data_IF_540859899096
#
_entry.id   IF_540859899096
#
_cell.length_a   1.000
_cell.length_b   1.000
_cell.length_c   1.000
_cell.angle_alpha   90.00
_cell.angle_beta   90.00
_cell.angle_gamma   90.00
#
_symmetry.space_group_name_H-M   'P 1'
#
loop_
_entity.id
_entity.type
_entity.pdbx_description
1 polymer ?
#
# COMPACT_ATOMS: atom_id res chain seq x y z
N UNK A 1 -23.04 4.66 -20.84
CA UNK A 1 -22.17 5.71 -19.73
C UNK A 1 -21.05 6.31 -20.76
N UNK A 2 -20.52 7.31 -20.62
CA UNK A 2 -19.59 7.65 -21.27
C UNK A 2 -18.17 7.78 -20.65
N UNK A 3 -17.09 7.87 -20.71
CA UNK A 3 -15.94 7.62 -19.95
C UNK A 3 -15.80 9.30 -19.32
N UNK A 4 -16.50 10.11 -19.12
CA UNK A 4 -16.64 11.47 -18.59
C UNK A 4 -17.89 11.15 -17.10
N UNK A 5 -18.93 10.48 -17.42
CA UNK A 5 -19.70 10.08 -16.55
C UNK A 5 -19.20 9.23 -15.47
N UNK A 6 -18.34 8.04 -15.92
CA UNK A 6 -17.93 7.07 -15.02
C UNK A 6 -16.39 7.49 -14.00
N UNK A 7 -16.09 8.39 -14.91
CA UNK A 7 -15.29 9.11 -14.05
C UNK A 7 -15.86 9.93 -13.09
N UNK A 8 -16.78 10.61 -13.22
CA UNK A 8 -17.34 11.61 -12.26
C UNK A 8 -17.66 10.56 -11.17
N UNK A 9 -18.28 9.44 -11.27
CA UNK A 9 -19.26 8.51 -10.34
C UNK A 9 -17.96 7.60 -9.57
N UNK A 10 -16.79 7.49 -9.86
CA UNK A 10 -15.62 7.10 -9.28
C UNK A 10 -14.83 8.13 -8.83
N UNK A 11 -14.94 9.26 -8.64
CA UNK A 11 -14.26 10.44 -7.84
C UNK A 11 -14.06 10.02 -6.74
N UNK A 12 -12.86 9.88 -6.17
CA UNK A 12 -12.74 9.73 -4.52
C UNK A 12 -13.15 8.31 -4.67
N UNK A 13 -13.17 7.50 -5.26
CA UNK A 13 -13.27 6.02 -4.96
C UNK A 13 -11.81 5.69 -5.02
N UNK A 14 -11.19 4.72 -4.13
CA UNK A 14 -9.52 4.58 -4.07
C UNK A 14 -9.52 3.71 -5.75
N UNK A 15 -7.84 3.30 -6.08
CA UNK A 15 -7.82 2.17 -7.03
C UNK A 15 -8.20 1.01 -6.23
N UNK A 16 -7.47 0.36 -5.15
CA UNK A 16 -7.76 -0.84 -4.38
C UNK A 16 -9.46 -1.14 -4.46
N UNK A 17 -10.05 -0.26 -3.95
CA UNK A 17 -11.55 0.24 -4.07
C UNK A 17 -12.11 -0.41 -5.06
N UNK A 18 -11.74 -0.17 -6.30
CA UNK A 18 -12.07 0.11 -7.65
C UNK A 18 -11.64 -1.24 -8.11
N UNK A 19 -10.36 -1.69 -7.89
CA UNK A 19 -10.08 -3.19 -8.69
C UNK A 19 -11.00 -4.74 -7.82
N UNK A 20 -11.19 -4.46 -6.46
CA UNK A 20 -11.82 -5.10 -6.16
C UNK A 20 -13.72 -4.86 -5.88
N UNK A 21 -14.03 -4.01 -6.45
CA UNK A 21 -15.67 -3.92 -7.44
C UNK A 21 -15.31 -4.48 -8.72
N UNK A 22 -14.13 -3.96 -9.75
CA UNK A 22 -14.00 -5.06 -10.68
C UNK A 22 -13.78 -6.40 -10.72
N UNK A 23 -12.75 -6.84 -9.37
CA UNK A 23 -12.67 -8.05 -9.47
C UNK A 23 -14.15 -9.17 -9.01
N UNK A 24 -14.98 -8.21 -8.55
CA UNK A 24 -16.42 -8.45 -7.95
C UNK A 24 -17.18 -8.85 -9.11
N UNK A 25 -17.33 -7.79 -10.01
CA UNK A 25 -18.26 -7.96 -11.53
C UNK A 25 -17.67 -8.82 -11.96
N UNK A 26 -16.31 -8.92 -11.99
CA UNK A 26 -15.96 -10.27 -12.63
C UNK A 26 -15.93 -11.66 -12.30
N UNK A 27 -16.54 -11.62 -10.92
CA UNK A 27 -16.40 -12.91 -10.27
C UNK A 27 -18.06 -13.45 -10.56
N UNK A 28 -18.65 -12.25 -10.53
CA UNK A 28 -20.40 -12.48 -10.65
C UNK A 28 -20.91 -12.63 -12.21
N UNK A 29 -20.10 -12.08 -12.92
CA UNK A 29 -19.80 -12.59 -14.25
C UNK A 29 -19.45 -13.83 -14.94
N UNK A 30 -18.39 -14.03 -14.16
CA UNK A 30 -17.50 -15.67 -14.49
C UNK A 30 -18.01 -16.91 -13.46
N UNK A 31 -19.22 -16.30 -12.57
CA UNK A 31 -19.64 -17.55 -11.77
C UNK A 31 -20.28 -18.66 -11.97
N UNK A 32 -20.92 -18.74 -13.30
CA UNK A 32 -22.24 -19.34 -14.44
C UNK A 32 -20.78 -20.20 -15.20
N UNK A 33 -19.46 -19.69 -15.72
CA UNK A 33 -18.92 -20.33 -16.43
C UNK A 33 -17.44 -20.85 -15.50
N UNK A 34 -17.46 -20.56 -14.25
CA UNK A 34 -16.08 -21.18 -13.32
C UNK A 34 -16.72 -22.76 -12.90
N UNK A 35 -17.89 -23.13 -12.67
CA UNK A 35 -18.62 -24.31 -12.47
C UNK A 35 -18.80 -24.92 -13.47
N UNK A 36 -18.06 -24.93 -14.84
CA UNK A 36 -17.92 -25.47 -15.78
C UNK A 36 -16.43 -25.86 -16.80
N UNK A 37 -15.55 -24.49 -16.15
CA UNK A 37 -14.35 -24.40 -17.09
C UNK A 37 -13.16 -25.66 -16.09
N UNK A 38 -12.28 -25.47 -17.33
CA UNK A 38 -11.07 -26.36 -17.06
C UNK A 38 -9.82 -25.65 -16.95
N UNK A 39 -8.77 -26.30 -16.42
CA UNK A 39 -7.82 -25.52 -15.51
C UNK A 39 -6.81 -24.78 -16.32
N UNK A 40 -6.85 -24.93 -17.74
CA UNK A 40 -6.28 -23.89 -18.82
C UNK A 40 -7.48 -22.43 -18.84
N UNK A 41 -8.57 -22.49 -18.62
CA UNK A 41 -9.23 -21.54 -19.30
C UNK A 41 -9.43 -20.56 -17.56
N UNK A 42 -9.32 -21.07 -16.81
CA UNK A 42 -9.06 -20.92 -15.19
C UNK A 42 -7.70 -20.10 -15.53
N UNK A 43 -6.86 -20.05 -16.06
CA UNK A 43 -5.30 -19.60 -16.25
C UNK A 43 -5.96 -18.44 -17.12
N UNK A 44 -6.67 -18.36 -17.81
CA UNK A 44 -6.44 -17.41 -19.17
C UNK A 44 -7.92 -16.26 -18.28
N UNK A 45 -8.89 -16.28 -17.84
CA UNK A 45 -9.09 -16.05 -16.63
C UNK A 45 -8.50 -15.00 -16.00
N UNK A 46 -7.59 -15.35 -14.83
CA UNK A 46 -6.36 -14.69 -14.08
C UNK A 46 -5.67 -13.81 -15.27
N UNK A 47 -5.63 -14.40 -16.76
CA UNK A 47 -5.19 -13.40 -17.36
C UNK A 47 -6.01 -12.71 -18.19
N UNK A 48 -7.20 -12.36 -17.99
CA UNK A 48 -8.13 -11.35 -18.73
C UNK A 48 -7.73 -9.86 -18.35
N UNK A 49 -6.78 -9.48 -18.96
CA UNK A 49 -6.16 -8.17 -18.68
C UNK A 49 -7.50 -7.23 -19.93
N UNK A 50 -8.39 -7.84 -20.84
CA UNK A 50 -9.05 -6.80 -21.58
C UNK A 50 -9.68 -6.11 -20.25
N UNK A 51 -10.80 -6.57 -19.27
CA UNK A 51 -11.54 -6.15 -18.50
C UNK A 51 -10.90 -5.12 -17.47
N UNK A 52 -9.51 -5.12 -17.04
CA UNK A 52 -8.94 -4.56 -16.42
C UNK A 52 -8.18 -3.18 -17.03
N UNK A 53 -7.95 -3.47 -18.36
CA UNK A 53 -7.39 -2.74 -19.77
C UNK A 53 -8.27 -1.98 -19.92
N UNK A 54 -9.83 -1.97 -20.31
CA UNK A 54 -10.69 -1.62 -20.44
C UNK A 54 -11.27 -0.42 -19.33
N UNK A 55 -11.04 -1.04 -17.69
CA UNK A 55 -11.02 0.28 -16.78
C UNK A 55 -9.80 1.34 -16.44
N UNK A 56 -8.41 0.51 -17.08
CA UNK A 56 -7.23 1.47 -17.18
C UNK A 56 -7.56 2.45 -18.56
N UNK A 57 -8.27 2.11 -19.32
CA UNK A 57 -8.67 3.45 -20.64
C UNK A 57 -9.26 4.15 -20.48
N UNK A 58 -10.28 3.75 -19.67
CA UNK A 58 -11.68 4.82 -19.40
C UNK A 58 -11.91 5.69 -17.95
N UNK A 59 -11.16 5.07 -17.54
CA UNK A 59 -10.84 6.04 -16.02
C UNK A 59 -9.57 6.34 -15.72
N UNK A 60 -8.57 5.85 -15.98
CA UNK A 60 -7.34 6.39 -15.08
C UNK A 60 -7.26 5.66 -14.13
N UNK A 61 -6.43 4.64 -13.52
CA UNK A 61 -6.17 4.03 -11.95
C UNK A 61 -6.56 4.95 -10.70
N UNK A 62 -5.44 5.82 -11.05
CA UNK A 62 -5.55 7.02 -10.25
C UNK A 62 -6.19 8.08 -10.64
N UNK A 63 -6.58 8.98 -9.70
CA UNK A 63 -7.57 10.14 -9.81
C UNK A 63 -6.88 11.25 -9.55
N UNK A 64 -5.32 11.17 -9.86
CA UNK A 64 -4.02 12.13 -9.43
C UNK A 64 -4.18 13.19 -10.29
N UNK A 65 -4.17 14.93 -9.41
CA UNK A 65 -4.19 15.71 -10.48
C UNK A 65 -2.16 15.81 -11.08
N UNK A 66 -2.02 16.62 -11.78
CA UNK A 66 -0.41 16.08 -12.63
C UNK A 66 -0.10 16.83 -11.17
N UNK A 67 -0.16 17.92 -10.60
CA UNK A 67 0.51 18.09 -9.30
C UNK A 67 0.78 17.61 -8.31
N UNK A 68 0.20 16.08 -7.88
CA UNK A 68 -0.15 15.18 -7.19
C UNK A 68 0.68 14.11 -7.56
N UNK A 69 0.74 13.99 -8.97
CA UNK A 69 2.12 12.81 -9.70
C UNK A 69 3.24 13.30 -9.58
N UNK A 70 3.41 14.75 -9.69
CA UNK A 70 5.17 14.98 -9.52
C UNK A 70 5.32 15.05 -8.32
N UNK A 71 4.46 15.23 -7.67
CA UNK A 71 5.10 14.97 -5.93
C UNK A 71 5.76 13.69 -5.43
N UNK A 72 4.14 12.64 -5.57
CA UNK A 72 4.20 11.23 -5.82
C UNK A 72 5.57 10.85 -6.26
N UNK A 73 5.89 11.05 -7.86
CA UNK A 73 7.80 10.68 -8.33
C UNK A 73 8.57 11.22 -7.81
N UNK A 74 8.68 12.56 -7.06
CA UNK A 74 9.42 12.64 -6.53
C UNK A 74 10.12 12.10 -4.79
N UNK A 75 8.54 11.55 -4.20
CA UNK A 75 8.72 11.29 -3.09
C UNK A 75 9.42 9.88 -3.08
N UNK A 76 8.69 8.75 -4.77
CA UNK A 76 9.33 7.69 -4.63
C UNK A 76 10.88 7.78 -5.45
N UNK A 77 11.53 8.63 -5.30
CA UNK A 77 12.84 8.41 -5.85
C UNK A 77 13.51 7.96 -4.35
N UNK A 78 14.36 6.63 -4.49
CA UNK A 78 15.20 6.25 -3.39
C UNK A 78 15.61 7.24 -2.54
N UNK A 79 15.90 6.84 -1.31
CA UNK A 79 16.64 7.38 -0.26
C UNK A 79 17.97 7.28 -0.04
N UNK A 80 18.75 8.35 -0.06
CA UNK A 80 20.21 7.71 -0.43
C UNK A 80 20.68 7.19 0.81
N UNK A 81 21.89 6.65 0.62
CA UNK A 81 22.78 5.99 2.42
C UNK A 81 23.20 7.50 2.55
N UNK A 82 23.26 7.70 3.99
CA UNK A 82 23.80 9.20 4.57
C UNK A 82 25.27 8.85 4.37
N UNK A 83 25.77 10.49 4.32
CA UNK A 83 27.36 10.59 4.88
C UNK A 83 28.17 10.72 5.78
N UNK A 84 26.99 10.72 6.72
CA UNK A 84 27.21 10.49 8.40
C UNK A 84 26.14 9.73 9.22
N UNK A 85 26.54 9.06 10.26
CA UNK A 85 26.06 8.05 11.29
C UNK A 85 24.69 8.74 12.02
N UNK A 86 23.37 8.64 11.54
CA UNK A 86 22.50 9.07 12.53
C UNK A 86 22.36 8.42 13.44
N UNK A 87 22.67 9.23 14.51
CA UNK A 87 22.65 8.61 16.07
C UNK A 87 21.13 8.22 16.36
N UNK A 88 20.20 9.06 15.66
CA UNK A 88 18.74 8.97 15.86
C UNK A 88 18.17 7.76 15.48
N UNK A 89 18.72 7.35 14.12
CA UNK A 89 18.20 6.38 13.35
C UNK A 89 18.55 5.14 14.98
N UNK A 90 20.13 5.17 15.27
CA UNK A 90 20.69 4.01 16.30
C UNK A 90 19.40 3.72 17.35
N UNK A 91 18.93 5.80 17.95
CA UNK A 91 18.47 4.96 19.07
C UNK A 91 17.01 4.32 19.04
N UNK A 92 16.34 4.98 17.75
CA UNK A 92 15.00 4.84 17.59
C UNK A 92 14.66 2.99 17.10
N UNK A 93 15.61 2.61 16.39
CA UNK A 93 16.20 1.24 16.13
C UNK A 93 16.31 0.09 17.31
N UNK A 94 16.25 0.90 18.59
CA UNK A 94 16.26 0.02 19.81
C UNK A 94 15.26 -0.21 20.62
N UNK A 95 13.89 0.62 20.15
CA UNK A 95 12.78 0.75 20.30
C UNK A 95 11.62 -0.20 19.26
N UNK A 96 11.95 0.39 17.88
CA UNK A 96 11.22 -0.19 16.65
C UNK A 96 11.58 -1.56 16.60
N UNK A 97 13.02 -2.33 17.00
CA UNK A 97 13.11 -3.63 16.57
C UNK A 97 13.07 -4.29 17.81
N UNK A 98 12.34 -4.70 18.77
CA UNK A 98 11.51 -5.55 20.04
C UNK A 98 9.86 -4.98 19.54
N UNK A 99 9.49 -4.45 19.32
CA UNK A 99 7.73 -4.15 18.60
C UNK A 99 7.45 -5.24 17.41
N UNK A 100 8.47 -5.45 16.71
CA UNK A 100 8.85 -5.64 15.33
C UNK A 100 9.42 -7.75 15.39
N UNK A 101 10.18 -7.89 16.06
CA UNK A 101 10.29 -9.10 16.54
C UNK A 101 9.49 -10.51 16.94
N UNK A 102 8.18 -10.05 17.52
CA UNK A 102 7.07 -11.15 17.71
C UNK A 102 6.31 -11.68 16.64
N UNK A 103 6.71 -10.24 15.13
CA UNK A 103 5.96 -10.81 13.83
C UNK A 103 7.45 -11.54 12.95
N UNK A 104 8.63 -11.12 13.27
CA UNK A 104 9.76 -11.68 12.44
C UNK A 104 10.66 -12.03 13.11
N UNK A 105 10.79 -13.39 12.70
CA UNK A 105 12.25 -14.48 13.56
C UNK A 105 13.58 -13.92 13.05
N UNK A 106 13.72 -13.71 12.02
CA UNK A 106 14.91 -12.86 11.56
C UNK A 106 15.37 -11.21 11.85
N UNK A 107 16.12 -11.99 12.86
CA UNK A 107 16.93 -10.15 13.35
C UNK A 107 17.14 -9.12 12.28
N UNK A 108 18.22 -9.24 11.72
CA UNK A 108 18.96 -8.89 10.22
C UNK A 108 17.38 -8.07 9.40
N UNK A 109 16.43 -9.32 9.48
CA UNK A 109 14.72 -8.90 8.48
C UNK A 109 14.01 -7.54 9.38
N UNK A 110 14.18 -7.78 10.66
CA UNK A 110 13.63 -7.15 11.92
C UNK A 110 14.14 -5.64 11.84
N UNK A 111 15.66 -5.66 11.62
CA UNK A 111 16.17 -4.37 11.96
C UNK A 111 16.14 -3.48 10.07
N UNK A 112 16.41 -4.20 9.16
CA UNK A 112 16.08 -3.67 7.89
C UNK A 112 14.51 -2.97 8.01
N UNK A 113 13.58 -3.66 8.18
CA UNK A 113 12.17 -3.22 8.39
C UNK A 113 11.97 -1.45 8.83
N UNK A 114 12.39 -1.83 10.58
CA UNK A 114 12.77 -0.96 11.60
C UNK A 114 13.46 0.60 10.89
N UNK A 115 14.57 0.23 10.33
CA UNK A 115 15.25 0.75 9.81
C UNK A 115 14.66 1.96 8.39
N UNK A 116 14.13 0.90 7.56
CA UNK A 116 13.41 1.58 6.77
C UNK A 116 11.80 2.31 6.83
N UNK A 117 11.54 2.01 8.21
CA UNK A 117 10.58 2.32 8.50
C UNK A 117 10.73 4.18 9.57
N UNK A 118 11.62 4.07 10.14
CA UNK A 118 12.37 5.04 11.00
C UNK A 118 12.94 6.32 9.86
N UNK A 119 13.13 6.01 8.39
CA UNK A 119 13.54 6.46 7.89
C UNK A 119 12.56 7.29 7.04
N UNK A 120 11.58 6.74 6.50
CA UNK A 120 10.48 7.58 5.80
C UNK A 120 9.56 7.66 6.86
N UNK A 121 9.38 7.23 8.28
CA UNK A 121 8.41 8.24 9.14
C UNK A 121 9.02 9.47 8.98
N UNK A 122 10.15 10.00 9.28
CA UNK A 122 11.10 10.85 9.09
C UNK A 122 10.71 12.08 7.92
N UNK A 123 12.06 11.18 7.06
CA UNK A 123 10.95 11.79 5.36
C UNK A 123 9.94 11.91 5.02
N UNK A 124 8.92 11.33 5.04
CA UNK A 124 7.42 11.48 5.02
C UNK A 124 6.28 12.15 6.33
N UNK A 125 7.15 12.57 7.29
CA UNK A 125 6.18 13.22 8.56
C UNK A 125 5.00 12.09 8.89
N UNK A 126 5.28 10.72 9.18
CA UNK A 126 4.45 9.87 9.56
C UNK A 126 4.83 9.27 10.26
N UNK A 127 3.93 9.47 11.50
CA UNK A 127 4.31 8.87 13.14
C UNK A 127 4.56 7.24 12.82
N UNK A 128 5.29 6.23 13.25
CA UNK A 128 6.27 5.30 13.05
C UNK A 128 5.36 4.45 13.40
N UNK A 129 4.67 4.18 14.64
CA UNK A 129 3.32 3.77 15.20
C UNK A 129 2.20 3.24 14.01
N UNK A 130 2.33 4.35 13.29
CA UNK A 130 0.75 4.14 12.40
C UNK A 130 1.79 3.02 11.13
N UNK A 131 3.25 3.51 10.38
CA UNK A 131 3.27 2.99 9.64
C UNK A 131 3.55 1.15 10.15
N UNK A 132 3.91 0.51 11.39
CA UNK A 132 4.06 -0.60 11.62
C UNK A 132 2.81 -0.75 11.77
N UNK A 133 1.62 -0.14 12.41
CA UNK A 133 0.06 -0.71 12.63
C UNK A 133 -0.35 -1.10 10.94
N UNK A 134 -0.01 -0.17 9.80
CA UNK A 134 0.26 -0.45 8.53
C UNK A 134 0.44 -1.76 7.99
N UNK A 135 1.78 -1.85 8.74
CA UNK A 135 2.53 -2.96 7.91
C UNK A 135 1.76 -4.45 8.31
N UNK A 136 1.55 -4.08 9.80
CA UNK A 136 0.76 -5.89 10.69
C UNK A 136 -0.80 -5.54 10.19
N UNK A 137 -1.60 -5.01 9.92
CA UNK A 137 -2.87 -5.32 9.30
C UNK A 137 -2.75 -5.58 7.92
N UNK A 138 -1.62 -4.94 7.34
CA UNK A 138 -1.61 -5.15 5.63
C UNK A 138 -0.93 -6.55 5.09
N UNK A 139 0.03 -7.05 5.91
CA UNK A 139 0.83 -8.33 5.58
C UNK A 139 1.03 -9.45 7.19
N UNK A 140 0.86 -8.41 7.80
CA UNK A 140 1.62 -9.18 9.21
C UNK A 140 3.34 -9.59 9.71
N UNK A 141 3.83 -8.31 8.53
CA UNK A 141 5.13 -8.49 8.45
C UNK A 141 5.47 -9.38 7.05
N UNK A 142 4.97 -10.05 6.30
CA UNK A 142 5.63 -10.84 5.32
C UNK A 142 5.95 -9.69 4.11
N UNK A 143 7.01 -9.65 4.00
CA UNK A 143 7.49 -8.77 2.87
C UNK A 143 7.18 -9.55 1.09
N UNK A 144 6.92 -10.77 1.32
CA UNK A 144 6.96 -12.17 0.45
C UNK A 144 4.85 -11.95 -0.04
N UNK A 145 4.45 -11.29 0.60
CA UNK A 145 2.88 -11.37 0.82
C UNK A 145 2.51 -11.07 -0.62
N UNK A 146 1.46 -11.61 -1.26
CA UNK A 146 0.53 -11.47 -2.13
C UNK A 146 -0.59 -11.73 -2.00
N UNK A 147 -1.76 -10.38 -2.31
CA UNK A 147 -3.31 -11.10 -2.25
C UNK A 147 -3.48 -11.36 -3.14
N UNK A 148 -4.84 -12.10 -3.48
CA UNK A 148 -5.28 -12.50 -4.47
C UNK A 148 -5.64 -11.23 -5.38
N UNK A 149 -6.17 -10.12 -4.82
CA UNK A 149 -6.11 -8.76 -5.91
C UNK A 149 -4.81 -8.52 -6.56
N UNK A 150 -3.68 -9.06 -6.13
CA UNK A 150 -2.40 -8.49 -6.59
C UNK A 150 -1.43 -7.39 -5.97
N UNK A 151 -1.81 -7.15 -4.71
CA UNK A 151 -1.54 -5.95 -4.10
C UNK A 151 -0.07 -7.05 -3.06
N UNK A 152 1.12 -6.29 -3.43
CA UNK A 152 2.76 -7.43 -2.62
C UNK A 152 3.08 -6.77 -1.20
N UNK A 153 3.85 -7.03 -0.72
CA UNK A 153 4.56 -6.92 -0.05
C UNK A 153 3.80 -6.44 1.43
N UNK A 154 4.86 -5.78 2.08
CA UNK A 154 4.99 -5.43 3.73
C UNK A 154 3.33 -4.49 3.94
N UNK A 155 3.08 -3.37 2.81
CA UNK A 155 2.19 -2.21 2.80
C UNK A 155 1.43 -2.91 1.51
N UNK A 156 1.15 -3.99 1.00
CA UNK A 156 0.47 -4.58 0.07
C UNK A 156 0.45 -3.60 -0.65
N UNK A 157 1.59 -2.96 -1.83
CA UNK A 157 1.55 -1.96 -2.53
C UNK A 157 1.06 -2.34 -3.84
N UNK A 158 -0.07 -1.94 -4.66
CA UNK A 158 -0.36 -2.45 -5.77
C UNK A 158 0.48 -2.14 -6.78
N UNK A 159 0.55 -2.78 -8.03
CA UNK A 159 1.67 -3.40 -9.10
C UNK A 159 1.62 -1.61 -9.97
N UNK A 160 0.21 -1.23 -10.07
CA UNK A 160 -0.12 -0.23 -11.05
C UNK A 160 0.43 1.10 -10.71
N UNK A 161 0.62 1.42 -9.39
CA UNK A 161 1.68 2.69 -8.43
C UNK A 161 2.82 2.71 -9.13
N UNK A 162 3.96 1.39 -8.95
CA UNK A 162 4.72 1.41 -9.38
C UNK A 162 4.59 1.58 -11.19
N UNK A 163 3.69 1.10 -12.07
CA UNK A 163 3.66 0.94 -13.49
C UNK A 163 3.18 2.83 -13.95
N UNK A 164 2.85 3.18 -13.09
CA UNK A 164 2.29 4.30 -13.00
C UNK A 164 3.35 5.89 -12.94
N UNK A 165 3.76 5.71 -11.67
CA UNK A 165 4.91 6.59 -11.02
C UNK A 165 6.28 6.38 -10.86
N UNK A 166 6.60 5.06 -10.83
CA UNK A 166 7.78 4.29 -10.17
C UNK A 166 8.78 4.23 -11.25
N UNK A 167 10.23 3.75 -10.93
CA UNK A 167 10.91 2.89 -11.69
C UNK A 167 10.99 1.74 -11.94
N UNK A 168 11.60 1.38 -13.16
CA UNK A 168 11.41 0.05 -13.55
C UNK A 168 12.32 -1.13 -12.89
N UNK A 169 13.09 -0.35 -12.45
CA UNK A 169 14.07 -1.17 -11.26
C UNK A 169 13.51 -1.30 -10.23
N UNK A 170 12.45 -0.41 -9.73
CA UNK A 170 11.59 -0.89 -8.59
C UNK A 170 11.27 -2.65 -8.06
N UNK A 171 11.23 -2.99 -7.22
CA UNK A 171 10.66 -4.33 -6.50
C UNK A 171 9.80 -3.98 -5.47
N UNK A 172 8.28 -4.64 -5.88
CA UNK A 172 7.81 -4.53 -4.31
C UNK A 172 7.98 -6.09 -3.55
N UNK A 173 8.41 -6.51 -3.76
CA UNK A 173 8.91 -7.64 -2.55
C UNK A 173 10.47 -7.03 -2.23
N UNK A 174 10.90 -6.51 -2.34
CA UNK A 174 12.43 -5.27 -1.44
C UNK A 174 11.55 -4.69 0.01
N UNK A 175 11.97 -4.86 0.59
CA UNK A 175 11.43 -3.89 2.23
C UNK A 175 11.76 -2.30 1.90
N UNK A 176 12.84 -2.17 1.82
CA UNK A 176 13.04 -0.56 1.06
C UNK A 176 11.69 -0.20 0.31
N UNK A 177 11.78 -1.03 -0.92
CA UNK A 177 11.23 -0.45 -2.11
C UNK A 177 9.36 -0.29 -1.45
N UNK A 178 9.26 -1.37 -0.52
CA UNK A 178 7.73 -1.54 -0.39
C UNK A 178 7.17 -0.36 0.66
N UNK A 179 7.73 -0.31 1.53
CA UNK A 179 7.87 0.83 3.07
C UNK A 179 8.17 1.98 2.14
N UNK A 180 8.93 2.34 1.18
CA UNK A 180 8.82 3.44 0.50
C UNK A 180 7.42 4.08 -0.24
N UNK A 181 6.95 3.22 -1.19
CA UNK A 181 5.38 3.44 -1.69
C UNK A 181 4.59 3.26 -0.95
N UNK A 182 4.34 2.35 -0.21
CA UNK A 182 3.72 2.33 1.02
C UNK A 182 3.52 3.85 1.67
N UNK A 183 4.37 4.34 2.21
CA UNK A 183 4.61 5.27 2.71
C UNK A 183 4.15 6.81 2.40
N UNK A 184 4.80 7.04 0.95
CA UNK A 184 4.24 7.86 0.24
C UNK A 184 2.84 8.16 -0.26
N UNK A 185 2.60 6.83 -0.83
CA UNK A 185 1.15 6.72 -0.95
C UNK A 185 0.17 6.97 0.54
N UNK A 186 0.83 7.12 1.80
CA UNK A 186 -0.34 7.08 2.86
C UNK A 186 0.06 8.51 2.94
N UNK A 187 1.01 9.63 3.12
CA UNK A 187 1.44 10.70 3.15
C UNK A 187 0.69 11.48 2.38
N UNK A 188 0.55 10.74 0.91
CA UNK A 188 -0.34 11.55 -0.16
C UNK A 188 -2.01 11.56 0.11
N UNK A 189 -2.15 10.35 0.93
CA UNK A 189 -3.64 10.30 1.62
C UNK A 189 -3.91 11.52 2.44
N UNK A 190 -2.55 11.26 3.30
CA UNK A 190 -2.76 12.52 4.31
C UNK A 190 -2.90 13.99 3.68
N UNK A 191 -2.41 14.29 3.25
CA UNK A 191 -2.46 15.54 2.50
C UNK A 191 -3.35 16.02 1.37
N UNK A 192 -4.31 15.23 1.42
CA UNK A 192 -5.33 15.24 0.45
C UNK A 192 -6.19 15.59 0.92
N UNK A 193 -6.75 14.63 2.04
CA UNK A 193 -7.89 14.37 3.36
C UNK A 193 -7.48 15.30 4.73
N UNK A 194 -6.42 15.88 5.40
CA UNK A 194 -5.70 16.17 6.05
C UNK A 194 -6.67 15.62 7.17
N UNK A 195 -6.75 14.30 7.28
CA UNK A 195 -7.81 13.70 8.20
C UNK A 195 -7.06 11.85 8.56
N UNK A 196 -6.78 11.34 9.26
CA UNK A 196 -6.06 10.10 9.53
C UNK A 196 -6.70 8.81 9.02
N UNK A 197 -8.39 9.01 9.56
CA UNK A 197 -9.13 7.93 9.30
C UNK A 197 -9.64 7.85 7.54
N UNK A 198 -9.64 9.20 6.70
CA UNK A 198 -10.07 9.45 5.88
C UNK A 198 -8.77 9.07 4.99
N UNK A 199 -7.67 8.95 5.41
CA UNK A 199 -6.36 8.90 4.23
C UNK A 199 -6.08 7.28 4.14
N UNK A 200 -6.50 6.76 5.41
CA UNK A 200 -6.61 5.24 5.90
C UNK A 200 -7.36 4.83 5.43
N UNK A 201 -8.99 4.62 4.82
CA UNK A 201 -10.00 4.82 4.25
C UNK A 201 -9.29 4.55 2.74
N UNK A 202 -8.77 5.90 2.04
CA UNK A 202 -8.71 5.74 1.01
C UNK A 202 -7.16 4.56 0.52
N UNK A 203 -5.96 4.86 0.95
CA UNK A 203 -4.93 4.03 1.77
C UNK A 203 -5.25 2.39 1.06
N UNK A 204 -7.00 2.00 1.66
CA UNK A 204 -7.27 0.36 1.68
C UNK A 204 -7.98 0.65 0.72
N UNK A 205 -8.63 1.43 0.14
CA UNK A 205 -9.79 1.42 -0.88
C UNK A 205 -10.89 0.67 0.01
N UNK A 206 -11.52 1.53 1.03
CA UNK A 206 -12.86 1.43 1.73
C UNK A 206 -13.38 2.72 2.28
N UNK A 207 -13.28 3.90 1.26
CA UNK A 207 -14.02 4.93 1.46
C UNK A 207 -15.76 4.42 1.78
N UNK A 208 -15.97 4.82 3.08
CA UNK A 208 -17.13 4.98 3.61
C UNK A 208 -17.28 4.18 4.26
N UNK A 209 -16.64 2.85 4.73
CA UNK A 209 -16.25 1.74 5.55
C UNK A 209 -15.21 2.11 7.29
N UNK A 210 -15.67 1.83 8.32
CA UNK A 210 -14.74 1.99 9.65
C UNK A 210 -14.02 0.94 10.05
N UNK A 211 -13.79 -0.15 9.10
CA UNK A 211 -13.35 -1.58 9.28
C UNK A 211 -12.02 -1.44 9.74
N UNK A 212 -11.66 -1.26 8.34
CA UNK A 212 -10.01 -1.08 8.27
C UNK A 212 -9.71 0.13 9.47
N UNK A 213 -9.64 1.16 9.13
CA UNK A 213 -9.74 2.39 9.84
C UNK A 213 -9.41 1.70 11.49
N UNK A 214 -10.54 1.21 12.41
CA UNK A 214 -10.35 0.37 13.28
C UNK A 214 -9.17 -0.58 13.78
N UNK A 215 -9.17 -1.16 12.41
CA UNK A 215 -7.73 -2.30 12.73
C UNK A 215 -6.56 -1.56 13.03
N UNK A 216 -6.72 -0.47 11.95
CA UNK A 216 -5.04 0.24 12.05
C UNK A 216 -4.85 1.31 13.37
N UNK A 217 -5.83 1.55 14.28
CA UNK A 217 -5.83 2.12 15.20
C UNK A 217 -5.64 1.46 16.22
N UNK A 218 -6.32 0.22 16.66
CA UNK A 218 -5.93 -0.61 17.73
C UNK A 218 -4.69 -0.97 17.49
N UNK A 219 -3.67 -1.20 16.74
CA UNK A 219 -2.62 -2.03 16.08
C UNK A 219 -1.70 -0.65 16.45
N UNK A 220 -1.68 0.64 15.99
CA UNK A 220 -0.92 2.04 16.66
C UNK A 220 -1.82 1.72 18.25
N UNK A 221 -2.36 1.59 18.87
CA UNK A 221 -2.27 1.28 20.53
C UNK A 221 -1.29 0.17 20.97
N UNK A 222 -1.16 -0.97 20.21
CA UNK A 222 -0.40 -1.83 20.94
C UNK A 222 1.42 -1.34 20.99
N UNK A 223 1.85 -0.64 19.82
CA UNK A 223 3.00 -0.19 19.09
C UNK A 223 3.44 0.64 20.21
N UNK A 224 2.03 2.16 20.51
CA UNK A 224 2.35 3.15 21.32
C UNK A 224 2.71 2.54 22.89
N UNK A 225 2.98 1.19 23.06
CA UNK A 225 3.70 0.91 24.15
C UNK A 225 5.37 0.26 24.42
N UNK A 226 6.14 0.72 23.31
CA UNK A 226 7.32 1.05 23.41
C UNK A 226 7.97 2.22 24.37
N UNK A 227 9.16 2.23 24.74
CA UNK A 227 9.36 2.22 26.25
C UNK A 227 9.05 3.88 26.23
N UNK A 228 8.94 4.41 27.02
CA UNK A 228 8.45 5.93 27.65
C UNK A 228 9.80 6.49 27.77
N UNK A 229 10.43 7.28 27.11
CA UNK A 229 11.84 8.30 27.57
C UNK A 229 11.45 8.64 29.43
#
# INVERSE_FOLDING_TARGET
MNASELRDRLRGISPKALLAGVMMVGFVISLPFWLRSTSEDRQHLTQTSTAMHLVEKSVGFLDLAPEEKDSLKKMLQPEPEPEQVDYEEQVWMEDLVPMIRPWVSNETEARVIARWVYRYSKRFDLDPDLILAVIAVESQFDHFAVSNVGAVGLMQVMPFWKEELGSKEDNLLNIETNIRYGCAILRHYLDRYKNLDRALAAYNGSLGSRKYVLKVHRMMKRFERGPSV
#
